data_IF_606325475316
#
_entry.id   IF_606325475316
#
_cell.length_a   1.000
_cell.length_b   1.000
_cell.length_c   1.000
_cell.angle_alpha   90.00
_cell.angle_beta   90.00
_cell.angle_gamma   90.00
#
_symmetry.space_group_name_H-M   'P 1'
#
loop_
_entity.id
_entity.type
_entity.pdbx_description
1 polymer ?
#
# COMPACT_ATOMS: atom_id res chain seq x y z
N UNK A 1 8.32 13.29 17.11
CA UNK A 1 7.53 12.42 17.37
C UNK A 1 7.82 11.26 16.39
N UNK A 2 8.17 10.17 16.84
CA UNK A 2 8.79 8.90 16.34
C UNK A 2 7.68 8.01 15.51
N UNK A 3 7.31 8.36 14.48
CA UNK A 3 6.39 7.33 13.61
C UNK A 3 6.79 5.86 13.14
N UNK A 4 5.64 5.24 13.15
CA UNK A 4 6.09 3.74 12.69
C UNK A 4 5.81 3.34 11.35
N UNK A 5 7.29 2.98 11.23
CA UNK A 5 7.30 2.32 9.22
C UNK A 5 6.32 1.54 9.22
N UNK A 6 6.24 1.60 7.83
CA UNK A 6 4.79 0.78 6.95
C UNK A 6 4.89 -0.85 7.20
N UNK A 7 6.89 -1.50 7.47
CA UNK A 7 6.78 -2.97 8.23
C UNK A 7 6.66 -3.11 9.37
N UNK A 8 6.78 -2.36 10.22
CA UNK A 8 6.43 -2.11 11.60
C UNK A 8 5.01 -2.19 11.94
N UNK A 9 4.04 -1.72 10.98
CA UNK A 9 2.64 -1.68 10.88
C UNK A 9 2.00 -3.36 11.63
N UNK A 10 1.01 -3.14 12.33
CA UNK A 10 0.32 -4.32 12.54
C UNK A 10 -1.16 -4.71 11.56
N UNK A 11 -1.03 -3.87 10.63
CA UNK A 11 -2.42 -4.06 9.88
C UNK A 11 -1.44 -4.14 8.48
N UNK A 12 -1.22 -4.75 7.89
CA UNK A 12 -0.34 -4.33 6.75
C UNK A 12 -1.89 -4.56 4.80
N UNK A 13 -2.98 -4.70 5.71
CA UNK A 13 -4.25 -4.16 4.31
C UNK A 13 -3.96 -2.88 4.24
N UNK A 14 -4.83 -2.40 2.82
CA UNK A 14 -4.76 -1.10 2.56
C UNK A 14 -5.61 -0.24 3.48
N UNK A 15 -6.63 -1.05 4.20
CA UNK A 15 -7.40 0.02 5.03
C UNK A 15 -6.10 0.43 6.16
N UNK A 16 -5.32 -0.43 6.94
CA UNK A 16 -4.34 -0.09 8.02
C UNK A 16 -3.47 0.51 7.41
N UNK A 17 -2.67 0.46 6.56
CA UNK A 17 -2.28 1.62 5.86
C UNK A 17 -2.44 3.04 5.89
N UNK A 18 -3.71 3.16 5.21
CA UNK A 18 -4.18 4.39 5.03
C UNK A 18 -5.12 4.57 6.38
N UNK A 19 -5.53 3.82 6.86
CA UNK A 19 -6.01 4.95 8.19
C UNK A 19 -5.38 5.14 9.09
N UNK A 20 -3.60 4.35 9.32
CA UNK A 20 -2.10 5.31 10.11
C UNK A 20 -1.67 6.21 9.50
N UNK A 21 -1.36 6.59 7.90
CA UNK A 21 -1.63 7.56 7.59
C UNK A 21 -2.31 8.84 7.59
N UNK A 22 -3.61 8.47 7.59
CA UNK A 22 -4.74 9.59 7.87
C UNK A 22 -4.41 9.90 9.04
N UNK A 23 -4.10 8.98 10.45
CA UNK A 23 -4.04 9.44 11.71
C UNK A 23 -2.40 10.18 11.80
N UNK A 24 -1.68 10.31 10.95
CA UNK A 24 -0.43 10.60 11.05
C UNK A 24 0.86 10.02 11.92
N UNK A 25 0.65 8.67 11.99
CA UNK A 25 1.02 7.39 12.48
C UNK A 25 2.27 7.07 11.71
N UNK A 26 2.38 7.30 10.49
CA UNK A 26 3.15 7.05 9.09
C UNK A 26 4.62 8.14 9.65
N UNK A 27 5.64 7.74 9.83
CA UNK A 27 6.71 8.69 9.35
C UNK A 27 7.61 7.98 8.40
N UNK A 28 7.22 8.38 7.13
CA UNK A 28 7.58 7.78 5.76
C UNK A 28 9.04 8.04 5.81
N UNK A 29 10.41 7.01 6.33
CA UNK A 29 11.85 7.39 5.79
C UNK A 29 12.53 7.54 4.95
N UNK A 30 11.80 7.50 3.62
CA UNK A 30 11.95 6.68 2.22
C UNK A 30 10.82 6.75 1.61
N UNK A 31 11.15 7.06 -0.30
CA UNK A 31 10.51 7.31 -1.39
C UNK A 31 9.43 5.65 -1.36
N UNK A 32 9.60 4.42 -0.94
CA UNK A 32 8.94 3.71 -0.81
C UNK A 32 7.83 3.29 0.20
N UNK A 33 8.17 4.29 1.02
CA UNK A 33 7.34 4.38 2.29
C UNK A 33 5.81 5.22 1.52
N UNK A 34 6.34 6.42 0.54
CA UNK A 34 5.39 7.23 0.46
C UNK A 34 4.70 6.55 -0.70
N UNK A 35 5.54 5.05 -1.23
CA UNK A 35 5.03 4.91 -2.59
C UNK A 35 4.05 3.72 -2.24
N UNK A 36 3.99 3.43 -1.24
CA UNK A 36 3.40 2.55 -0.33
C UNK A 36 1.86 3.25 0.13
N UNK A 37 2.04 4.43 0.42
CA UNK A 37 0.97 4.97 1.04
C UNK A 37 -0.22 5.44 0.14
N UNK A 38 0.79 6.22 -1.15
CA UNK A 38 0.07 6.11 -2.11
C UNK A 38 -0.53 5.01 -3.03
N UNK A 39 -0.36 4.26 -3.07
CA UNK A 39 -1.32 2.86 -3.51
C UNK A 39 -2.05 2.60 -2.71
N UNK A 40 -2.05 2.24 -1.57
CA UNK A 40 -3.16 2.35 -0.54
C UNK A 40 -4.21 3.47 -0.69
N UNK A 41 -4.23 4.65 -0.94
CA UNK A 41 -4.87 5.51 -1.33
C UNK A 41 -5.52 4.96 -2.65
N UNK A 42 -4.70 4.69 -4.08
CA UNK A 42 -5.61 4.44 -4.90
C UNK A 42 -6.23 3.16 -4.99
N UNK A 43 -5.83 2.02 -4.17
CA UNK A 43 -7.02 0.94 -3.36
C UNK A 43 -7.86 1.39 -2.75
N UNK A 44 -7.70 2.33 -1.65
CA UNK A 44 -8.92 2.51 -1.36
C UNK A 44 -9.86 3.41 -1.82
N UNK A 45 -9.56 4.03 -2.87
CA UNK A 45 -10.93 4.69 -3.73
C UNK A 45 -11.63 3.73 -4.44
N UNK A 46 -10.96 2.96 -4.84
CA UNK A 46 -11.63 1.65 -5.51
C UNK A 46 -12.16 0.91 -4.91
N UNK A 47 -12.02 0.55 -3.36
CA UNK A 47 -12.85 -0.07 -2.45
C UNK A 47 -11.88 -1.00 -1.99
N UNK A 48 -10.73 -1.29 -2.45
CA UNK A 48 -9.93 -2.64 -2.17
C UNK A 48 -9.38 -2.72 -0.70
N UNK A 49 -10.07 -2.48 -0.12
CA UNK A 49 -9.90 -2.15 1.76
C UNK A 49 -8.87 -3.47 2.11
N UNK A 50 -9.32 -4.66 1.96
CA UNK A 50 -8.64 -5.78 2.36
C UNK A 50 -7.33 -6.68 1.22
N UNK A 51 -6.91 -6.03 0.72
CA UNK A 51 -5.58 -6.07 -0.07
C UNK A 51 -4.71 -6.35 1.09
N UNK A 52 -3.86 -7.04 0.95
CA UNK A 52 -2.38 -6.94 1.68
C UNK A 52 -1.36 -6.66 0.98
N UNK A 53 -0.52 -5.57 1.71
CA UNK A 53 0.34 -5.04 1.16
C UNK A 53 1.41 -6.37 0.88
N UNK A 54 2.51 -6.03 0.21
CA UNK A 54 3.61 -7.42 0.13
C UNK A 54 5.35 -6.73 0.19
N UNK A 55 5.34 -5.21 -1.17
CA UNK A 55 6.18 -5.03 -0.99
C UNK A 55 6.10 -3.65 -2.29
N UNK A 56 6.96 -2.82 -1.71
CA UNK A 56 7.13 -1.69 -2.75
C UNK A 56 8.68 -1.61 -3.45
N UNK A 57 8.55 -0.63 -4.55
CA UNK A 57 9.89 0.22 -5.15
C UNK A 57 9.62 1.45 -4.88
N UNK A 58 10.29 2.36 -5.80
CA UNK A 58 10.50 3.67 -6.07
C UNK A 58 8.56 4.17 -6.69
N UNK A 59 8.91 2.75 -7.63
CA UNK A 59 7.75 3.71 -9.02
C UNK A 59 6.04 2.36 -8.70
N UNK A 60 6.53 1.35 -7.99
CA UNK A 60 5.35 0.49 -7.86
C UNK A 60 4.92 -0.41 -6.75
N UNK A 61 3.68 -1.21 -6.52
CA UNK A 61 3.85 -1.59 -5.45
C UNK A 61 3.50 -3.06 -5.66
N UNK A 62 3.13 -3.65 -4.63
CA UNK A 62 2.68 -5.31 -5.36
C UNK A 62 1.65 -5.49 -4.13
N UNK A 63 0.78 -5.98 -3.89
CA UNK A 63 -0.44 -6.40 -3.20
C UNK A 63 -1.24 -8.20 -3.86
N UNK A 64 -1.58 -8.11 -2.40
CA UNK A 64 -2.15 -9.78 -2.42
C UNK A 64 -3.83 -9.50 -2.20
N UNK A 65 -4.62 -9.93 -3.03
CA UNK A 65 -5.78 -9.96 -2.73
C UNK A 65 -6.78 -11.03 -1.65
N UNK A 66 -7.91 -11.48 -1.52
CA UNK A 66 -8.64 -12.26 -0.48
C UNK A 66 -8.47 -13.66 -1.58
N UNK A 67 -8.13 -13.63 -2.80
CA UNK A 67 -7.96 -14.80 -3.35
C UNK A 67 -6.70 -15.52 -3.03
N UNK A 68 -5.64 -14.94 -2.64
CA UNK A 68 -4.26 -14.92 -2.80
C UNK A 68 -3.86 -14.54 -4.26
N UNK A 69 -4.25 -14.22 -5.14
CA UNK A 69 -3.43 -13.24 -6.25
C UNK A 69 -2.92 -11.96 -6.44
N UNK A 70 -1.58 -12.33 -6.75
CA UNK A 70 -0.68 -11.04 -6.88
C UNK A 70 -1.04 -9.80 -7.68
N UNK A 71 -1.41 -8.37 -6.90
CA UNK A 71 -1.76 -7.14 -8.30
C UNK A 71 -0.60 -6.23 -7.95
N UNK A 72 0.11 -5.79 -9.24
CA UNK A 72 0.63 -4.52 -9.24
C UNK A 72 -0.08 -3.67 -8.97
N UNK A 73 0.44 -2.09 -8.52
CA UNK A 73 -0.76 -1.10 -8.54
C UNK A 73 0.72 0.04 -8.96
N UNK A 74 0.34 1.09 -9.88
CA UNK A 74 1.52 1.90 -10.22
C UNK A 74 0.05 3.23 -9.00
N UNK A 75 1.17 3.70 -8.54
CA UNK A 75 0.43 4.75 -7.56
C UNK A 75 0.54 6.06 -8.35
N UNK A 76 0.80 6.22 -9.65
CA UNK A 76 1.51 7.56 -10.00
C UNK A 76 0.00 8.22 -11.11
N UNK A 77 -1.00 6.44 -11.88
CA UNK A 77 -1.81 7.12 -12.78
C UNK A 77 -2.94 6.30 -12.18
N UNK A 78 -2.86 5.31 -11.40
CA UNK A 78 -3.62 4.31 -10.58
C UNK A 78 -3.98 2.95 -11.36
N UNK A 79 -3.30 2.99 -12.16
CA UNK A 79 -3.14 1.65 -12.81
C UNK A 79 -2.87 0.29 -11.91
N UNK A 80 -4.14 -0.72 -12.39
CA UNK A 80 -3.76 -2.07 -11.74
C UNK A 80 -3.57 -3.51 -12.35
N UNK A 81 -3.00 -4.72 -12.33
CA UNK A 81 -3.14 -5.49 -13.25
C UNK A 81 -2.56 -6.56 -12.24
N UNK A 82 -2.60 -7.72 -12.96
CA UNK A 82 -2.43 -8.90 -11.75
C UNK A 82 -0.66 -9.43 -12.51
N UNK A 83 -0.22 -10.06 -11.60
CA UNK A 83 0.99 -10.29 -11.52
C UNK A 83 1.25 -11.54 -12.60
N UNK A 84 1.78 -11.70 -13.43
CA UNK A 84 2.26 -13.00 -14.26
C UNK A 84 0.85 -13.10 -15.31
N UNK A 85 -0.16 -12.90 -15.92
CA UNK A 85 -0.61 -12.62 -17.00
C UNK A 85 -0.10 -12.08 -18.42
#
# INVERSE_FOLDING_TARGET
MTGTRIDDLEDHTVQGIWEAHLEGELAPDDAVDDVAVRAAGVLAEKGYWTWMFQAATEEFTSWQDLHGDYWVVDPANGCIWEWGT
#
